data_IF_883857829548
#
_entry.id   IF_883857829548
#
_cell.length_a   1.000
_cell.length_b   1.000
_cell.length_c   1.000
_cell.angle_alpha   90.00
_cell.angle_beta   90.00
_cell.angle_gamma   90.00
#
_symmetry.space_group_name_H-M   'P 1'
#
loop_
_entity.id
_entity.type
_entity.pdbx_description
1 polymer ?
#
# COMPACT_ATOMS: atom_id res chain seq x y z
N UNK A 1 69.72 76.16 -17.78
CA UNK A 1 69.65 76.62 -15.93
C UNK A 1 68.00 77.46 -16.10
N UNK A 2 66.88 76.86 -15.46
CA UNK A 2 66.35 76.15 -13.97
C UNK A 2 65.55 75.25 -13.85
N UNK A 3 65.48 74.48 -13.27
CA UNK A 3 64.83 73.33 -12.61
C UNK A 3 63.52 73.95 -12.23
N UNK A 4 62.51 73.49 -12.56
CA UNK A 4 61.39 73.10 -11.53
C UNK A 4 60.64 71.57 -11.48
N UNK A 5 60.86 71.24 -10.79
CA UNK A 5 60.29 69.72 -10.36
C UNK A 5 58.73 69.96 -9.48
N UNK A 6 57.64 70.01 -9.85
CA UNK A 6 56.47 70.12 -9.20
C UNK A 6 56.22 68.32 -8.28
N UNK A 7 56.67 68.58 -7.01
CA UNK A 7 56.21 67.12 -6.23
C UNK A 7 54.51 67.21 -6.15
N UNK A 8 54.31 66.06 -6.34
CA UNK A 8 52.80 65.83 -5.88
C UNK A 8 52.54 64.96 -4.54
N UNK A 9 53.00 65.66 -3.81
CA UNK A 9 52.61 65.25 -2.31
C UNK A 9 51.47 64.86 -1.74
N UNK A 10 51.30 63.86 -1.59
CA UNK A 10 49.76 63.22 -0.64
C UNK A 10 48.60 63.82 -0.16
N UNK A 11 49.97 64.95 0.44
CA UNK A 11 49.62 65.43 1.59
C UNK A 11 50.04 67.22 1.62
N UNK A 12 49.55 68.24 1.11
CA UNK A 12 49.07 70.14 0.71
C UNK A 12 49.81 70.25 2.14
N UNK A 13 50.50 71.30 1.90
CA UNK A 13 51.02 72.31 3.01
C UNK A 13 49.87 73.13 4.15
N UNK A 14 48.34 72.82 3.64
CA UNK A 14 47.35 73.29 4.78
C UNK A 14 46.94 71.84 5.36
N UNK A 15 47.46 70.92 4.81
CA UNK A 15 46.99 69.31 5.75
C UNK A 15 46.04 68.43 5.29
N UNK A 16 45.50 69.13 3.90
CA UNK A 16 44.94 68.26 3.08
C UNK A 16 45.53 67.06 2.25
N UNK A 17 43.96 65.65 2.33
CA UNK A 17 44.83 64.86 1.65
C UNK A 17 44.20 64.85 0.42
N UNK A 18 44.94 64.77 -0.51
CA UNK A 18 44.40 64.60 -2.21
C UNK A 18 44.21 66.18 -2.53
N UNK A 19 44.11 67.35 -1.81
CA UNK A 19 43.13 68.69 -1.72
C UNK A 19 41.98 68.79 -1.58
N UNK A 20 41.18 67.57 -1.29
CA UNK A 20 39.82 67.52 -1.39
C UNK A 20 39.37 67.38 -0.11
N UNK A 21 40.22 66.82 0.88
CA UNK A 21 39.40 66.25 2.30
C UNK A 21 40.46 66.62 3.77
N UNK A 22 40.05 67.02 4.58
CA UNK A 22 41.22 67.40 5.88
C UNK A 22 42.09 66.03 6.15
N UNK A 23 43.09 66.15 6.28
CA UNK A 23 43.72 65.38 6.98
C UNK A 23 43.21 64.33 8.40
N UNK A 24 42.42 65.78 8.80
CA UNK A 24 41.89 65.48 10.80
C UNK A 24 40.83 64.90 10.64
N UNK A 25 39.82 64.84 9.60
CA UNK A 25 38.75 64.38 9.48
C UNK A 25 38.77 63.30 8.59
N UNK A 26 40.03 62.65 7.78
CA UNK A 26 40.39 61.53 7.30
C UNK A 26 40.53 60.49 8.21
N UNK A 27 41.42 60.80 9.33
CA UNK A 27 41.90 59.82 10.83
C UNK A 27 40.91 59.76 11.50
N UNK A 28 39.94 61.00 11.91
CA UNK A 28 38.77 60.42 12.60
C UNK A 28 37.90 59.61 12.19
N UNK A 29 37.44 59.76 11.05
CA UNK A 29 36.60 58.36 9.82
C UNK A 29 37.53 56.72 10.18
N UNK A 30 38.56 56.86 9.82
CA UNK A 30 39.98 55.78 9.79
C UNK A 30 39.56 55.09 11.54
N UNK A 31 39.88 56.44 12.76
CA UNK A 31 39.69 55.92 14.03
C UNK A 31 38.03 55.74 14.20
N UNK A 32 37.23 56.21 13.86
CA UNK A 32 35.41 55.17 13.79
C UNK A 32 35.32 54.05 12.91
N UNK A 33 35.72 53.93 12.18
CA UNK A 33 36.08 52.58 11.28
C UNK A 33 36.54 51.57 12.11
N UNK A 34 38.05 51.88 12.96
CA UNK A 34 38.44 51.10 13.90
C UNK A 34 38.31 50.66 14.71
N UNK A 35 37.13 51.31 15.74
CA UNK A 35 36.80 51.74 16.88
C UNK A 35 35.51 50.30 16.68
N UNK A 36 34.60 51.05 15.42
CA UNK A 36 33.20 50.13 14.93
C UNK A 36 34.00 48.33 14.57
N UNK A 37 35.09 47.67 14.08
CA UNK A 37 36.07 46.45 13.81
C UNK A 37 36.14 46.01 15.10
N UNK A 38 37.07 46.96 16.09
CA UNK A 38 37.52 46.47 17.48
C UNK A 38 36.08 46.19 18.08
N UNK A 39 35.17 47.04 18.52
CA UNK A 39 33.63 46.78 19.09
C UNK A 39 33.28 46.14 18.56
N UNK A 40 33.08 45.55 17.69
CA UNK A 40 32.40 44.21 16.81
C UNK A 40 33.40 42.72 17.51
N UNK A 41 34.90 43.06 17.69
CA UNK A 41 35.57 42.20 17.66
C UNK A 41 35.70 41.63 19.22
N UNK A 42 35.25 42.78 20.45
CA UNK A 42 35.59 42.45 21.65
C UNK A 42 33.99 42.10 22.05
N UNK A 43 33.10 41.83 21.55
CA UNK A 43 31.43 41.17 22.20
C UNK A 43 32.05 39.65 21.58
N UNK A 44 32.88 39.37 21.09
CA UNK A 44 33.10 38.06 20.64
C UNK A 44 34.46 37.30 21.64
N UNK A 45 34.96 37.89 22.72
CA UNK A 45 36.13 37.75 23.37
C UNK A 45 35.85 38.16 24.90
N UNK A 46 34.77 36.84 25.44
CA UNK A 46 34.46 37.29 26.39
C UNK A 46 35.09 35.73 26.94
N UNK A 47 35.97 35.96 28.22
CA UNK A 47 36.86 34.94 28.43
C UNK A 47 36.87 33.49 29.38
N UNK A 48 37.56 33.17 28.80
CA UNK A 48 38.23 31.57 29.60
C UNK A 48 36.76 30.58 30.14
N UNK A 49 36.71 30.13 29.18
CA UNK A 49 36.02 28.41 30.12
C UNK A 49 35.46 27.82 28.18
N UNK A 50 36.59 26.86 27.86
CA UNK A 50 37.06 26.56 27.16
C UNK A 50 36.15 25.25 27.04
N UNK A 51 34.41 24.93 27.47
CA UNK A 51 33.58 24.22 26.81
C UNK A 51 33.77 24.24 25.29
N UNK A 52 34.29 23.16 24.27
CA UNK A 52 34.18 22.97 23.14
C UNK A 52 32.80 22.75 23.11
N UNK A 53 32.19 23.58 22.47
CA UNK A 53 30.42 23.27 22.08
C UNK A 53 30.32 21.51 21.33
N UNK A 54 29.42 21.22 21.81
CA UNK A 54 29.12 19.58 21.81
C UNK A 54 29.14 19.43 20.32
N UNK A 55 29.96 18.83 19.99
CA UNK A 55 29.88 18.67 18.09
C UNK A 55 28.39 17.78 17.46
N UNK A 56 27.55 19.22 17.33
CA UNK A 56 26.46 18.04 16.99
C UNK A 56 26.13 17.49 15.96
N UNK A 57 25.91 15.99 15.61
CA UNK A 57 25.58 14.86 14.15
C UNK A 57 24.53 15.15 14.18
N UNK A 58 24.06 14.61 12.83
CA UNK A 58 23.06 13.91 12.24
C UNK A 58 22.96 12.59 12.15
N UNK A 59 21.61 11.95 12.36
CA UNK A 59 21.32 10.60 11.97
C UNK A 59 20.04 10.90 11.80
N UNK A 60 19.64 9.68 10.42
CA UNK A 60 18.38 9.09 10.05
C UNK A 60 18.00 7.87 11.44
N UNK A 61 16.42 8.03 11.59
CA UNK A 61 16.33 6.80 11.98
C UNK A 61 14.56 6.79 11.70
N UNK A 62 14.22 5.12 11.85
CA UNK A 62 13.21 5.02 11.19
C UNK A 62 12.10 4.39 12.23
N UNK A 63 10.97 5.28 12.87
CA UNK A 63 9.91 5.13 13.98
C UNK A 63 8.39 4.73 13.45
N UNK A 64 8.40 3.05 14.33
CA UNK A 64 7.17 2.50 13.68
C UNK A 64 6.37 2.94 15.25
N UNK A 65 5.67 4.00 14.40
CA UNK A 65 4.03 4.48 15.56
C UNK A 65 3.34 3.89 15.61
N UNK A 66 3.65 2.21 15.16
CA UNK A 66 2.40 1.76 14.86
C UNK A 66 0.84 2.07 14.76
N UNK A 67 0.09 1.32 15.29
CA UNK A 67 -1.34 1.51 14.70
C UNK A 67 -2.31 2.81 15.73
N UNK A 68 -2.04 3.97 14.64
CA UNK A 68 -2.91 5.11 15.30
C UNK A 68 -3.96 5.08 14.97
N UNK A 69 -5.00 6.05 15.87
CA UNK A 69 -6.25 6.59 15.62
C UNK A 69 -6.40 7.87 14.30
N UNK A 70 -7.22 7.96 13.78
CA UNK A 70 -7.49 8.43 12.43
C UNK A 70 -6.83 9.95 12.50
N UNK A 71 -7.74 10.60 13.65
CA UNK A 71 -7.68 12.17 14.20
C UNK A 71 -6.00 12.18 14.62
N UNK A 72 -5.07 11.17 15.16
CA UNK A 72 -3.92 11.23 15.48
C UNK A 72 -2.91 11.43 13.68
N UNK A 73 -3.25 10.34 13.20
CA UNK A 73 -2.40 10.36 11.66
C UNK A 73 -2.81 11.19 10.32
N UNK A 74 -3.96 11.92 10.87
CA UNK A 74 -4.39 13.01 10.17
C UNK A 74 -3.53 14.74 10.89
N UNK A 75 -3.19 14.41 11.84
CA UNK A 75 -2.20 15.06 12.31
C UNK A 75 -0.44 15.69 11.96
N UNK A 76 0.13 14.09 11.80
CA UNK A 76 1.05 14.03 11.23
C UNK A 76 1.31 14.56 9.21
N UNK A 77 2.81 14.95 9.88
CA UNK A 77 2.95 15.98 8.63
C UNK A 77 4.93 16.12 8.63
N UNK A 78 5.12 16.15 7.04
CA UNK A 78 6.21 15.90 7.02
C UNK A 78 7.21 17.25 7.41
N UNK A 79 8.05 17.65 8.30
CA UNK A 79 8.51 18.95 9.05
C UNK A 79 8.16 18.79 10.59
N UNK A 80 7.23 18.15 10.41
CA UNK A 80 7.19 18.17 12.33
C UNK A 80 8.24 17.61 13.28
N UNK A 81 8.52 18.84 14.10
CA UNK A 81 9.71 18.41 14.68
C UNK A 81 9.02 18.59 16.26
N UNK A 82 9.68 17.91 17.27
CA UNK A 82 10.08 17.68 18.43
C UNK A 82 11.73 17.64 19.18
N UNK A 83 11.71 18.48 20.00
CA UNK A 83 12.86 18.90 21.31
C UNK A 83 12.96 18.89 22.28
N UNK A 84 13.29 17.60 22.88
CA UNK A 84 12.61 16.91 23.98
C UNK A 84 13.69 17.51 24.88
N UNK A 85 14.88 18.37 24.66
CA UNK A 85 16.13 19.15 25.04
C UNK A 85 16.60 19.84 24.47
N UNK A 86 17.49 21.42 24.55
CA UNK A 86 17.96 22.63 23.96
C UNK A 86 19.04 22.18 23.24
N UNK A 87 19.83 20.64 23.07
CA UNK A 87 20.49 20.60 21.99
C UNK A 87 20.10 19.01 21.55
N UNK A 88 18.40 18.80 21.59
CA UNK A 88 18.46 17.51 20.35
C UNK A 88 16.99 17.76 19.55
N UNK A 89 17.17 17.46 18.91
CA UNK A 89 16.30 17.95 17.41
C UNK A 89 15.96 16.38 16.53
N UNK A 90 14.09 16.17 16.90
CA UNK A 90 13.69 15.44 15.70
C UNK A 90 13.16 16.07 14.62
N UNK A 91 13.22 15.77 13.66
CA UNK A 91 11.93 16.34 12.34
C UNK A 91 11.84 15.01 11.89
N UNK A 92 10.46 15.13 11.30
CA UNK A 92 9.84 14.24 10.52
C UNK A 92 10.24 14.51 8.99
N UNK A 93 10.72 13.17 8.33
CA UNK A 93 11.41 13.85 7.06
C UNK A 93 10.55 13.25 6.00
N UNK A 94 9.98 12.23 6.34
CA UNK A 94 8.99 11.19 5.52
C UNK A 94 7.74 10.32 6.04
N UNK A 95 7.12 10.29 5.42
CA UNK A 95 5.76 9.45 6.02
C UNK A 95 5.15 8.11 5.71
N UNK A 96 5.30 6.97 6.04
CA UNK A 96 4.25 5.65 5.31
C UNK A 96 3.24 5.36 6.31
N UNK A 97 1.99 5.37 5.75
CA UNK A 97 0.29 5.07 6.68
C UNK A 97 0.38 3.23 5.75
N UNK A 98 -0.49 2.79 6.14
CA UNK A 98 -0.76 1.39 5.91
C UNK A 98 -2.12 1.16 6.74
N UNK A 99 -3.05 0.55 5.82
CA UNK A 99 -4.37 0.08 6.61
C UNK A 99 -4.13 -0.42 7.19
N UNK A 100 -4.85 -0.43 9.01
CA UNK A 100 -5.01 -1.31 9.80
C UNK A 100 -6.67 -1.83 10.14
N UNK A 101 -7.62 -2.84 9.37
CA UNK A 101 -8.97 -2.25 9.35
C UNK A 101 -9.44 -1.17 9.35
N UNK A 102 -9.85 -0.46 10.80
CA UNK A 102 -10.57 0.97 10.94
C UNK A 102 -9.13 1.96 11.26
N UNK A 103 -7.88 1.43 11.57
CA UNK A 103 -7.23 2.10 11.92
C UNK A 103 -5.73 2.33 10.94
N UNK A 104 -5.13 3.19 11.66
CA UNK A 104 -3.86 3.28 10.56
C UNK A 104 -2.73 2.97 11.18
N UNK A 105 -2.04 2.12 10.50
CA UNK A 105 -0.24 1.72 11.19
C UNK A 105 0.08 2.96 10.56
N UNK A 106 1.51 3.85 11.51
CA UNK A 106 1.87 4.88 11.29
C UNK A 106 3.54 4.74 11.06
N UNK A 107 3.98 4.58 10.03
CA UNK A 107 5.86 5.05 10.13
C UNK A 107 6.67 5.55 9.19
N UNK A 108 7.39 6.13 10.31
CA UNK A 108 7.74 7.78 10.05
C UNK A 108 9.61 7.45 9.66
N UNK A 109 10.10 8.22 8.73
CA UNK A 109 11.74 8.57 8.81
C UNK A 109 11.60 9.60 9.27
N UNK A 110 12.94 10.00 10.38
CA UNK A 110 12.99 11.48 10.85
C UNK A 110 14.23 11.38 10.81
N UNK A 111 15.01 12.66 10.93
CA UNK A 111 16.47 13.14 11.25
C UNK A 111 16.39 13.16 12.95
N UNK A 112 17.34 13.11 13.49
CA UNK A 112 17.59 13.10 14.64
C UNK A 112 19.18 14.14 14.92
N UNK A 113 19.08 15.21 15.30
CA UNK A 113 19.99 16.34 15.69
C UNK A 113 20.53 16.03 17.06
N UNK A 114 21.76 15.67 17.49
CA UNK A 114 21.97 16.21 18.81
C UNK A 114 23.80 16.46 19.13
N UNK A 115 23.83 16.05 20.12
CA UNK A 115 25.53 16.03 20.17
C UNK A 115 25.62 14.66 20.29
N UNK A 116 27.06 14.94 19.68
CA UNK A 116 28.19 13.56 19.24
C UNK A 116 28.95 13.46 20.54
N UNK A 117 28.69 11.95 20.93
CA UNK A 117 29.98 11.33 21.33
C UNK A 117 30.66 10.04 20.37
N UNK A 118 31.88 10.06 19.69
CA UNK A 118 32.52 9.60 19.23
C UNK A 118 31.58 9.96 17.69
N UNK A 119 31.36 8.40 16.99
CA UNK A 119 30.71 8.04 16.06
C UNK A 119 29.19 8.33 16.24
N UNK A 120 28.59 7.98 17.34
CA UNK A 120 26.85 8.08 17.31
C UNK A 120 26.94 9.30 17.92
N UNK A 121 25.89 9.73 17.76
CA UNK A 121 24.96 11.11 18.34
C UNK A 121 24.21 10.54 19.69
N UNK A 122 23.71 11.03 20.66
CA UNK A 122 23.27 11.07 22.23
C UNK A 122 21.61 11.94 21.90
N UNK A 123 20.99 11.61 21.34
CA UNK A 123 20.14 12.08 21.73
C UNK A 123 18.97 11.38 22.94
N UNK A 124 18.70 12.45 23.29
CA UNK A 124 17.98 12.49 24.78
C UNK A 124 19.13 11.40 25.77
N UNK A 125 20.02 11.79 26.37
CA UNK A 125 20.74 11.30 26.73
C UNK A 125 21.24 9.72 26.55
N UNK A 126 20.87 9.02 25.50
CA UNK A 126 21.57 7.68 25.02
C UNK A 126 21.69 7.40 23.38
N UNK A 127 22.16 6.94 22.41
CA UNK A 127 22.16 6.36 21.35
C UNK A 127 20.79 6.00 20.48
N UNK A 128 20.79 6.42 19.34
CA UNK A 128 19.55 5.66 19.03
C UNK A 128 19.97 4.31 18.19
N UNK A 129 19.40 3.82 19.07
CA UNK A 129 19.32 1.87 18.70
C UNK A 129 18.21 1.24 18.48
N UNK A 130 18.10 0.37 18.02
CA UNK A 130 16.76 -0.74 17.04
C UNK A 130 16.14 -0.75 18.63
N UNK A 131 14.98 -0.80 18.24
CA UNK A 131 14.26 -0.88 20.01
C UNK A 131 13.59 -0.11 20.87
N UNK A 132 15.33 0.89 20.62
CA UNK A 132 14.46 2.23 21.53
C UNK A 132 13.14 2.66 21.24
N UNK A 133 12.47 3.12 22.25
CA UNK A 133 10.96 4.22 21.78
C UNK A 133 11.36 5.52 22.37
N UNK A 134 11.58 6.90 21.30
CA UNK A 134 11.30 7.87 21.24
C UNK A 134 9.82 8.63 21.07
N UNK A 135 9.51 9.63 22.09
CA UNK A 135 8.44 10.30 22.42
C UNK A 135 8.22 11.06 20.84
N UNK A 136 7.04 11.70 20.46
CA UNK A 136 7.37 13.03 19.54
C UNK A 136 6.20 13.60 19.94
N UNK A 137 6.62 14.66 20.43
CA UNK A 137 5.18 15.79 20.94
C UNK A 137 5.34 16.98 20.05
N UNK A 138 4.14 17.49 19.76
CA UNK A 138 3.89 18.47 18.69
C UNK A 138 2.49 19.15 19.43
N UNK A 139 2.43 20.19 18.97
CA UNK A 139 1.44 21.16 19.45
C UNK A 139 0.04 20.30 19.87
N UNK A 140 -0.33 19.57 18.29
CA UNK A 140 -1.35 19.13 18.23
C UNK A 140 -1.86 17.54 18.46
N UNK A 141 -0.23 17.02 18.80
CA UNK A 141 -0.38 14.97 18.72
C UNK A 141 0.75 14.69 19.83
N UNK A 142 0.42 13.99 20.80
CA UNK A 142 1.97 13.29 21.15
C UNK A 142 1.63 11.99 20.64
N UNK A 143 2.60 10.98 20.42
CA UNK A 143 2.85 9.64 20.08
C UNK A 143 4.54 8.93 20.54
N UNK A 144 4.60 7.71 20.73
CA UNK A 144 5.71 7.02 20.92
C UNK A 144 6.07 6.02 19.76
N UNK A 145 7.61 6.15 19.14
CA UNK A 145 7.62 5.53 18.20
C UNK A 145 8.99 4.89 18.47
N UNK A 146 8.74 3.54 18.20
CA UNK A 146 10.02 2.26 18.24
C UNK A 146 11.18 2.72 16.74
N UNK A 147 12.35 2.72 17.49
CA UNK A 147 13.28 2.53 16.45
C UNK A 147 13.54 1.30 15.98
N UNK A 148 13.32 0.99 14.20
CA UNK A 148 12.88 0.12 13.26
C UNK A 148 14.38 -0.23 12.53
N UNK A 149 15.23 1.15 12.61
CA UNK A 149 16.32 1.62 11.17
C UNK A 149 16.80 2.47 11.95
N UNK A 150 18.67 2.45 11.87
CA UNK A 150 19.41 3.96 12.05
C UNK A 150 20.22 3.79 11.05
N UNK A 151 20.54 5.07 10.39
CA UNK A 151 20.86 5.69 8.99
C UNK A 151 20.42 5.63 7.96
N UNK A 152 21.10 5.82 7.06
CA UNK A 152 20.27 5.63 5.43
C UNK A 152 19.91 7.45 5.23
N UNK A 153 19.43 7.36 3.99
CA UNK A 153 18.45 8.65 3.91
C UNK A 153 17.53 9.00 4.73
N UNK A 154 16.71 10.34 3.73
CA UNK A 154 15.86 11.03 4.62
C UNK A 154 14.27 10.54 4.11
N UNK A 155 14.13 9.88 3.31
CA UNK A 155 12.61 9.05 2.45
C UNK A 155 13.05 7.31 2.98
N UNK A 156 11.77 6.93 3.64
CA UNK A 156 11.20 5.58 3.78
C UNK A 156 11.64 4.73 2.22
N UNK A 157 12.27 3.84 2.51
CA UNK A 157 12.73 2.92 1.34
C UNK A 157 11.58 2.08 1.38
N UNK A 158 10.31 1.79 0.47
CA UNK A 158 9.68 0.81 -0.15
C UNK A 158 9.71 0.46 -1.24
N UNK A 159 9.17 -1.00 -1.40
CA UNK A 159 8.95 -1.82 -2.68
C UNK A 159 8.27 -2.22 -2.77
N UNK A 160 7.50 -1.82 -4.52
CA UNK A 160 6.90 -2.49 -4.83
C UNK A 160 6.19 -4.25 -5.07
N UNK A 161 5.07 -4.49 -3.77
CA UNK A 161 4.70 -6.12 -3.99
C UNK A 161 3.49 -6.22 -4.82
N UNK A 162 3.66 -7.16 -6.03
CA UNK A 162 2.92 -7.57 -6.67
C UNK A 162 1.93 -8.68 -5.69
N UNK A 163 0.50 -8.69 -5.48
CA UNK A 163 0.17 -9.74 -5.21
C UNK A 163 -1.18 -9.93 -5.60
N UNK A 164 -2.03 -11.68 -5.39
CA UNK A 164 -3.68 -11.94 -6.06
C UNK A 164 -4.08 -11.74 -4.59
N UNK A 165 -4.77 -11.40 -4.04
CA UNK A 165 -5.96 -11.53 -2.58
C UNK A 165 -7.38 -12.02 -3.26
N UNK A 166 -7.80 -12.71 -2.59
CA UNK A 166 -9.31 -13.50 -2.48
C UNK A 166 -10.29 -12.67 -1.24
N UNK A 167 -11.47 -12.31 -2.25
CA UNK A 167 -12.51 -11.50 -0.95
C UNK A 167 -13.41 -12.09 -1.74
N UNK A 168 -14.44 -11.80 -0.35
CA UNK A 168 -16.04 -12.04 -0.84
C UNK A 168 -17.09 -11.09 -0.83
N UNK A 169 -17.39 -10.20 -1.76
CA UNK A 169 -18.02 -8.65 -1.28
C UNK A 169 -19.66 -9.30 -1.75
N UNK A 170 -20.04 -7.78 -1.41
CA UNK A 170 -21.59 -7.51 -2.02
C UNK A 170 -21.39 -7.70 -3.51
N UNK A 171 -22.34 -7.85 -4.66
CA UNK A 171 -22.18 -7.22 -5.70
C UNK A 171 -22.09 -5.69 -5.97
N UNK A 172 -22.71 -5.41 -5.20
CA UNK A 172 -22.99 -3.84 -5.37
C UNK A 172 -21.41 -2.98 -5.23
N UNK A 173 -20.46 -3.74 -3.88
CA UNK A 173 -19.13 -3.51 -3.47
C UNK A 173 -18.26 -3.93 -4.51
N UNK A 174 -18.57 -5.33 -4.93
CA UNK A 174 -17.91 -5.48 -6.65
C UNK A 174 -18.26 -4.98 -7.81
N UNK A 175 -18.97 -4.20 -7.79
CA UNK A 175 -19.25 -3.09 -9.03
C UNK A 175 -18.29 -1.82 -9.20
N UNK A 176 -18.08 -1.68 -7.98
CA UNK A 176 -17.30 -0.32 -7.55
C UNK A 176 -15.99 -0.49 -7.58
N UNK A 177 -15.29 -1.44 -7.98
CA UNK A 177 -14.20 -1.85 -8.05
C UNK A 177 -13.38 -2.13 -9.56
N UNK A 178 -12.54 -1.33 -9.50
CA UNK A 178 -12.09 -1.17 -10.69
C UNK A 178 -9.97 -0.72 -11.34
N UNK A 179 -9.69 -1.61 -12.49
CA UNK A 179 -8.71 -1.78 -12.79
C UNK A 179 -8.08 -0.17 -12.93
N UNK A 180 -6.72 -0.23 -12.65
CA UNK A 180 -6.22 1.03 -12.26
C UNK A 180 -6.53 2.20 -11.35
N UNK A 181 -7.26 1.87 -10.06
CA UNK A 181 -8.01 2.08 -9.13
C UNK A 181 -6.84 2.09 -8.05
N UNK A 182 -6.43 3.71 -8.07
CA UNK A 182 -5.26 3.68 -6.64
C UNK A 182 -6.04 3.64 -5.39
N UNK A 183 -5.74 2.55 -4.55
CA UNK A 183 -5.74 3.00 -3.00
C UNK A 183 -4.98 3.49 -2.02
N UNK A 184 -5.91 4.56 -1.14
CA UNK A 184 -5.17 5.62 -0.48
C UNK A 184 -5.05 5.58 0.97
N UNK A 185 -4.12 5.89 1.47
CA UNK A 185 -4.27 6.22 3.16
C UNK A 185 -3.88 7.64 3.53
N UNK A 186 -5.15 8.28 4.46
CA UNK A 186 -4.53 9.54 4.62
C UNK A 186 -4.16 10.56 3.03
N UNK A 187 -4.91 10.23 2.08
CA UNK A 187 -4.17 11.13 0.75
C UNK A 187 -2.95 10.30 0.06
N UNK A 188 -1.98 9.47 0.63
CA UNK A 188 -1.11 8.67 -0.28
C UNK A 188 -1.15 7.75 -0.61
N UNK A 189 -0.97 7.22 -1.36
CA UNK A 189 -1.03 5.95 -2.65
C UNK A 189 -0.14 4.77 -1.65
N UNK A 190 -0.79 3.94 -1.13
CA UNK A 190 -0.30 2.55 -1.02
C UNK A 190 -0.32 1.22 -1.40
N UNK A 191 -1.09 1.63 -2.74
CA UNK A 191 -1.33 0.06 -3.16
C UNK A 191 -2.46 0.82 -4.82
N UNK A 192 -2.21 0.01 -5.48
CA UNK A 192 -3.11 0.20 -6.90
C UNK A 192 -3.78 -1.31 -7.37
N UNK A 193 -4.79 -1.43 -7.44
CA UNK A 193 -5.99 -2.46 -8.13
C UNK A 193 -5.19 -2.46 -9.87
N UNK A 194 -4.41 -3.55 -10.14
CA UNK A 194 -4.28 -4.44 -11.09
C UNK A 194 -4.83 -4.87 -12.10
N UNK A 195 -5.79 -5.84 -11.80
CA UNK A 195 -7.17 -6.05 -12.22
C UNK A 195 -7.90 -6.38 -11.20
N UNK A 196 -9.07 -7.02 -11.76
CA UNK A 196 -10.02 -7.29 -10.65
C UNK A 196 -10.99 -8.52 -11.74
N UNK A 197 -11.07 -9.84 -11.43
CA UNK A 197 -12.16 -10.67 -11.86
C UNK A 197 -12.89 -11.14 -10.62
N UNK A 198 -14.12 -11.00 -11.36
CA UNK A 198 -15.32 -12.01 -10.17
C UNK A 198 -15.99 -13.05 -10.84
N UNK A 199 -16.50 -13.55 -9.50
CA UNK A 199 -17.31 -15.03 -10.09
C UNK A 199 -18.21 -15.21 -9.21
N UNK A 200 -19.74 -15.48 -9.95
CA UNK A 200 -20.96 -15.46 -8.78
C UNK A 200 -20.62 -16.70 -7.90
N UNK A 201 -21.69 -16.62 -7.26
CA UNK A 201 -21.62 -17.59 -6.04
C UNK A 201 -23.24 -18.32 -5.61
N UNK A 202 -23.53 -19.11 -5.14
CA UNK A 202 -24.80 -19.42 -4.68
C UNK A 202 -25.21 -18.63 -4.04
N UNK A 203 -24.92 -16.99 -3.54
CA UNK A 203 -25.86 -16.26 -3.47
C UNK A 203 -25.63 -15.24 -4.71
N UNK A 204 -26.38 -14.97 -5.07
CA UNK A 204 -26.55 -13.71 -6.53
C UNK A 204 -26.30 -12.45 -5.49
N UNK A 205 -26.69 -11.92 -4.33
CA UNK A 205 -25.89 -11.06 -3.90
C UNK A 205 -24.73 -11.06 -3.38
N UNK A 206 -23.72 -12.17 -3.79
CA UNK A 206 -22.49 -12.46 -2.73
C UNK A 206 -21.64 -12.69 -4.09
N UNK A 207 -20.29 -11.83 -4.07
CA UNK A 207 -19.50 -12.32 -5.72
C UNK A 207 -18.28 -12.67 -5.19
N UNK A 208 -17.53 -13.86 -5.53
CA UNK A 208 -16.04 -13.73 -5.21
C UNK A 208 -15.03 -13.23 -6.05
N UNK A 209 -14.06 -12.51 -6.14
CA UNK A 209 -13.78 -11.35 -5.72
C UNK A 209 -11.44 -12.06 -6.26
N UNK A 210 -10.83 -11.61 -6.90
CA UNK A 210 -9.92 -11.61 -7.47
C UNK A 210 -9.31 -10.33 -7.82
N UNK A 211 -8.76 -10.02 -6.70
CA UNK A 211 -7.53 -8.76 -6.56
C UNK A 211 -6.41 -8.69 -7.08
N UNK A 212 -5.76 -8.57 -8.48
CA UNK A 212 -4.75 -8.33 -8.74
C UNK A 212 -4.31 -6.94 -8.20
N UNK A 213 -3.14 -6.64 -6.82
CA UNK A 213 -2.65 -5.56 -6.42
C UNK A 213 -1.07 -5.11 -6.63
N UNK A 214 -0.44 -3.97 -6.43
CA UNK A 214 0.79 -3.38 -6.51
C UNK A 214 0.72 -2.83 -5.00
N UNK A 215 1.11 -3.53 -4.11
CA UNK A 215 0.95 -2.93 -2.55
C UNK A 215 2.79 -1.86 -2.81
N UNK A 216 2.07 -0.66 -2.44
CA UNK A 216 4.26 -0.41 -1.70
C UNK A 216 4.05 -0.93 -0.27
N UNK A 217 5.53 -1.63 -0.15
CA UNK A 217 5.32 -2.21 0.78
C UNK A 217 7.14 -2.28 1.51
N UNK A 218 7.29 -2.76 2.65
CA UNK A 218 8.06 -2.53 3.47
C UNK A 218 8.89 -3.32 3.79
N UNK A 219 10.52 -3.35 3.61
CA UNK A 219 11.07 -4.84 3.99
C UNK A 219 11.65 -4.90 5.43
N UNK A 220 11.03 -5.49 6.25
CA UNK A 220 11.97 -5.62 7.79
C UNK A 220 12.83 -7.06 7.64
N UNK A 221 14.17 -7.03 7.44
CA UNK A 221 15.41 -8.03 7.38
C UNK A 221 14.91 -8.69 5.71
N UNK A 222 14.75 -10.08 6.33
CA UNK A 222 13.78 -10.93 4.68
C UNK A 222 12.97 -10.74 4.34
N UNK A 223 11.57 -10.10 5.50
CA UNK A 223 10.26 -10.26 5.27
C UNK A 223 9.89 -9.48 4.72
N UNK A 224 9.36 -9.33 3.80
CA UNK A 224 8.34 -8.16 3.22
C UNK A 224 7.03 -7.84 3.75
N UNK A 225 6.81 -7.11 4.43
CA UNK A 225 5.12 -6.35 5.00
C UNK A 225 4.65 -5.20 4.07
N UNK A 226 3.53 -5.04 4.66
CA UNK A 226 2.10 -4.24 4.38
C UNK A 226 1.42 -4.48 5.49
N UNK A 227 2.30 -3.23 6.15
CA UNK A 227 1.57 -2.81 7.73
C UNK A 227 1.90 -3.84 8.44
N UNK A 228 0.78 -4.71 9.27
CA UNK A 228 1.31 -5.64 10.04
C UNK A 228 1.57 -6.60 9.44
N UNK A 229 0.80 -7.05 7.99
CA UNK A 229 0.79 -8.30 7.45
C UNK A 229 2.28 -8.36 6.34
N UNK A 230 2.22 -9.46 7.36
CA UNK A 230 3.50 -10.21 6.09
C UNK A 230 3.15 -11.03 4.69
N UNK A 231 3.96 -10.76 4.00
CA UNK A 231 3.41 -11.23 2.49
C UNK A 231 3.47 -12.36 2.31
N UNK A 232 2.36 -13.22 2.16
CA UNK A 232 2.79 -14.56 1.91
C UNK A 232 1.32 -15.16 1.64
N UNK A 233 1.35 -16.25 0.94
CA UNK A 233 -0.03 -16.95 0.90
C UNK A 233 -0.90 -17.15 2.23
N UNK A 234 -1.65 -17.33 1.87
CA UNK A 234 -2.52 -17.30 3.54
C UNK A 234 -3.04 -16.09 3.93
N UNK A 235 -1.96 -15.15 4.32
CA UNK A 235 -2.01 -13.66 4.98
C UNK A 235 -3.17 -13.10 4.78
N UNK A 236 -4.24 -12.44 5.85
CA UNK A 236 -5.47 -11.52 5.59
C UNK A 236 -4.64 -10.21 5.35
N UNK A 237 -5.37 -9.51 4.19
CA UNK A 237 -4.74 -8.15 4.30
C UNK A 237 -6.58 -7.31 3.87
N UNK A 238 -6.68 -6.13 4.64
CA UNK A 238 -7.34 -4.87 4.48
C UNK A 238 -7.24 -4.06 3.80
N UNK A 239 -8.10 -3.56 2.86
CA UNK A 239 -7.89 -2.36 2.32
C UNK A 239 -9.02 -1.54 2.09
N UNK A 240 -8.71 -0.10 2.52
CA UNK A 240 -9.98 0.70 2.10
C UNK A 240 -10.32 1.13 0.60
N UNK A 241 -10.81 0.82 0.31
CA UNK A 241 -11.65 1.07 -1.50
C UNK A 241 -12.48 1.71 -1.43
N UNK A 242 -13.08 2.26 -2.52
CA UNK A 242 -14.59 2.95 -3.01
C UNK A 242 -15.32 2.36 -2.37
N UNK A 243 -15.46 1.03 -2.92
CA UNK A 243 -16.22 -0.15 -2.48
C UNK A 243 -16.59 -0.20 -0.50
N UNK A 244 -15.52 0.41 0.24
CA UNK A 244 -15.86 0.24 1.53
C UNK A 244 -14.14 -0.77 1.99
N UNK A 245 -14.22 -1.03 2.90
CA UNK A 245 -13.00 -2.18 3.25
C UNK A 245 -13.33 -3.26 2.68
N UNK A 246 -12.22 -3.78 1.76
CA UNK A 246 -12.38 -5.00 1.18
C UNK A 246 -11.15 -5.90 2.46
N UNK A 247 -11.40 -6.97 2.93
CA UNK A 247 -11.09 -7.91 3.41
C UNK A 247 -10.93 -9.03 2.77
N UNK A 248 -9.80 -9.61 2.23
CA UNK A 248 -9.45 -10.63 1.95
C UNK A 248 -7.97 -11.83 2.16
N UNK A 249 -7.79 -12.40 1.81
CA UNK A 249 -6.94 -13.56 1.87
C UNK A 249 -5.79 -13.42 0.64
N UNK A 250 -4.30 -13.39 0.42
CA UNK A 250 -3.71 -13.57 -0.40
C UNK A 250 -3.37 -14.73 -1.04
N UNK A 251 -3.31 -15.04 -2.37
CA UNK A 251 -3.68 -16.22 -2.69
C UNK A 251 -2.47 -16.51 -3.57
N UNK A 252 -1.69 -15.37 -3.92
CA UNK A 252 -0.44 -15.70 -4.85
C UNK A 252 0.20 -14.13 -4.28
N UNK A 253 2.19 -14.64 -4.62
CA UNK A 253 2.59 -13.19 -3.77
C UNK A 253 3.93 -13.25 -5.60
N UNK A 254 4.09 -12.39 -6.01
CA UNK A 254 4.98 -11.77 -6.88
C UNK A 254 4.02 -11.73 -8.67
N UNK A 255 2.50 -11.77 -8.35
CA UNK A 255 1.93 -11.49 -9.53
C UNK A 255 0.78 -10.54 -9.16
N UNK A 256 -0.04 -10.12 -10.06
CA UNK A 256 -1.41 -9.14 -9.95
C UNK A 256 -2.23 -10.06 -11.14
N UNK A 257 -1.72 -11.31 -11.57
CA UNK A 257 -3.10 -12.13 -12.13
C UNK A 257 -3.15 -13.39 -11.52
N UNK A 258 -4.14 -13.94 -11.36
CA UNK A 258 -4.71 -15.64 -10.95
C UNK A 258 -3.86 -16.10 -11.67
N UNK A 259 -3.31 -17.69 -11.19
CA UNK A 259 -3.03 -18.79 -11.69
C UNK A 259 -2.75 -19.40 -12.80
N UNK A 260 -2.31 -19.74 -14.00
CA UNK A 260 -2.86 -20.14 -14.89
C UNK A 260 -3.41 -19.38 -16.47
N UNK A 261 -3.00 -19.70 -17.55
CA UNK A 261 -3.14 -18.86 -18.36
C UNK A 261 -5.30 -18.73 -19.24
N UNK A 262 -5.52 -17.88 -18.82
CA UNK A 262 -6.92 -17.66 -19.07
C UNK A 262 -7.51 -18.41 -20.63
N UNK A 263 -8.92 -19.67 -20.33
CA UNK A 263 -9.01 -19.92 -21.76
C UNK A 263 -10.46 -20.00 -21.89
N UNK A 264 -11.00 -20.38 -22.72
CA UNK A 264 -12.05 -21.04 -22.84
C UNK A 264 -12.39 -22.70 -23.26
N UNK A 265 -13.18 -23.17 -22.68
CA UNK A 265 -13.73 -25.08 -22.79
C UNK A 265 -15.13 -25.06 -22.46
N UNK A 266 -15.34 -26.33 -23.96
CA UNK A 266 -16.74 -26.19 -23.56
C UNK A 266 -17.08 -27.73 -22.69
N UNK A 267 -17.53 -27.48 -21.34
CA UNK A 267 -18.06 -28.49 -20.44
C UNK A 267 -19.60 -28.85 -20.45
N UNK A 268 -19.72 -30.35 -20.33
CA UNK A 268 -20.98 -30.50 -20.36
C UNK A 268 -21.06 -31.03 -18.92
N UNK A 269 -22.58 -30.57 -18.59
CA UNK A 269 -22.86 -30.44 -17.36
C UNK A 269 -24.51 -31.02 -17.14
N UNK A 270 -24.10 -31.46 -15.61
CA UNK A 270 -25.81 -32.33 -15.42
C UNK A 270 -25.84 -31.17 -13.95
N UNK A 271 -28.07 -31.49 -13.87
CA UNK A 271 -28.85 -31.18 -13.32
C UNK A 271 -29.61 -32.55 -12.96
N UNK A 272 -29.86 -32.80 -11.52
CA UNK A 272 -30.31 -34.40 -11.84
C UNK A 272 -31.71 -34.17 -10.67
N UNK A 273 -32.93 -35.08 -11.21
CA UNK A 273 -33.86 -34.91 -10.41
C UNK A 273 -34.75 -33.49 -10.26
N UNK A 274 -34.49 -32.26 -11.06
CA UNK A 274 -35.12 -30.69 -10.81
C UNK A 274 -36.53 -30.43 -11.32
N UNK A 275 -36.86 -29.59 -10.86
CA UNK A 275 -38.72 -29.56 -10.79
C UNK A 275 -38.30 -28.88 -12.45
N UNK A 276 -39.63 -29.34 -13.28
CA UNK A 276 -40.18 -28.72 -14.39
C UNK A 276 -39.69 -27.23 -14.58
N UNK A 277 -40.13 -26.36 -13.19
CA UNK A 277 -39.92 -25.09 -13.32
C UNK A 277 -38.42 -24.33 -13.28
N UNK A 278 -37.51 -24.97 -12.45
CA UNK A 278 -36.44 -24.91 -12.82
C UNK A 278 -35.68 -25.89 -14.19
N UNK A 279 -35.81 -26.68 -14.65
CA UNK A 279 -35.79 -27.12 -15.54
C UNK A 279 -35.72 -26.22 -16.78
N UNK A 280 -37.49 -25.73 -16.47
CA UNK A 280 -37.85 -24.81 -18.23
C UNK A 280 -36.69 -23.45 -18.04
N UNK A 281 -36.54 -23.21 -16.88
CA UNK A 281 -35.36 -21.98 -16.81
C UNK A 281 -33.89 -22.05 -16.98
N UNK A 282 -33.74 -22.78 -17.98
CA UNK A 282 -31.92 -23.24 -18.02
C UNK A 282 -32.36 -23.00 -19.90
N UNK A 283 -31.83 -22.01 -20.32
CA UNK A 283 -32.12 -21.99 -21.83
C UNK A 283 -30.77 -21.51 -22.64
N UNK A 284 -30.82 -22.50 -24.03
CA UNK A 284 -29.27 -21.77 -24.72
C UNK A 284 -29.48 -20.23 -24.55
N UNK A 285 -28.14 -19.80 -24.68
CA UNK A 285 -27.72 -17.71 -24.57
C UNK A 285 -27.87 -17.57 -23.24
N UNK A 286 -27.58 -17.68 -22.48
CA UNK A 286 -27.60 -17.61 -20.82
C UNK A 286 -26.49 -17.60 -20.32
N UNK A 287 -25.78 -16.69 -19.65
CA UNK A 287 -24.77 -16.24 -19.41
C UNK A 287 -24.29 -15.86 -17.75
N UNK A 288 -23.40 -16.60 -17.11
CA UNK A 288 -22.81 -15.92 -15.97
C UNK A 288 -21.50 -14.39 -16.90
N UNK A 289 -22.34 -13.46 -16.38
CA UNK A 289 -21.52 -12.23 -16.87
C UNK A 289 -21.08 -11.34 -15.58
N UNK A 290 -19.90 -10.58 -15.62
CA UNK A 290 -19.89 -9.53 -14.58
C UNK A 290 -18.68 -8.28 -15.54
N UNK A 291 -18.80 -7.41 -15.17
CA UNK A 291 -17.95 -5.98 -15.71
C UNK A 291 -17.99 -6.11 -16.83
N UNK A 292 -18.98 -6.45 -17.63
CA UNK A 292 -18.62 -7.21 -18.84
C UNK A 292 -17.51 -8.26 -19.56
N UNK A 293 -17.52 -8.85 -19.03
CA UNK A 293 -16.81 -10.64 -18.38
C UNK A 293 -17.71 -11.73 -18.81
N UNK A 294 -17.58 -12.50 -19.35
CA UNK A 294 -18.44 -13.81 -19.59
C UNK A 294 -17.64 -14.88 -19.02
N UNK A 295 -18.02 -15.35 -18.06
CA UNK A 295 -17.49 -16.41 -17.15
C UNK A 295 -18.17 -17.44 -17.45
N UNK A 296 -19.05 -17.27 -17.76
CA UNK A 296 -19.49 -18.83 -18.60
C UNK A 296 -20.87 -18.37 -19.47
N UNK A 297 -21.56 -19.54 -20.57
CA UNK A 297 -22.36 -19.02 -21.71
C UNK A 297 -22.67 -20.67 -21.75
N UNK A 298 -24.29 -20.63 -21.49
CA UNK A 298 -24.70 -21.90 -21.88
C UNK A 298 -25.10 -22.09 -23.67
N UNK A 299 -24.67 -23.08 -24.32
CA UNK A 299 -24.73 -23.01 -25.67
C UNK A 299 -25.56 -24.20 -26.38
N UNK A 300 -25.86 -24.90 -25.44
CA UNK A 300 -27.36 -26.25 -26.15
C UNK A 300 -27.48 -26.74 -24.38
N UNK A 301 -28.74 -27.23 -24.51
CA UNK A 301 -29.75 -27.97 -23.55
C UNK A 301 -30.73 -29.00 -23.71
N UNK A 302 -30.60 -30.25 -23.00
CA UNK A 302 -31.23 -31.34 -23.18
C UNK A 302 -31.81 -31.74 -21.95
N UNK A 303 -33.27 -32.12 -21.99
CA UNK A 303 -34.24 -32.22 -21.14
C UNK A 303 -34.79 -33.87 -21.08
N UNK A 304 -34.71 -34.35 -19.92
CA UNK A 304 -35.27 -35.45 -19.87
C UNK A 304 -35.95 -35.88 -18.26
N UNK A 305 -36.57 -36.56 -18.68
CA UNK A 305 -37.68 -37.10 -17.52
C UNK A 305 -36.22 -37.71 -16.36
N UNK A 306 -36.23 -37.34 -15.11
CA UNK A 306 -35.64 -38.04 -14.49
C UNK A 306 -35.42 -39.46 -13.96
N UNK A 307 -34.47 -40.09 -13.65
CA UNK A 307 -34.29 -41.32 -13.77
C UNK A 307 -34.50 -41.66 -11.62
N UNK A 308 -35.57 -42.23 -11.26
CA UNK A 308 -35.48 -42.79 -9.58
C UNK A 308 -35.26 -44.29 -9.14
N UNK A 309 -34.84 -44.44 -8.91
CA UNK A 309 -34.30 -45.84 -7.76
C UNK A 309 -35.49 -46.45 -7.16
N UNK A 310 -35.85 -47.23 -6.84
CA UNK A 310 -37.30 -47.57 -6.00
C UNK A 310 -37.05 -48.89 -5.10
N UNK A 311 -37.27 -49.08 -4.26
CA UNK A 311 -36.83 -50.27 -3.37
C UNK A 311 -38.17 -51.12 -3.28
N UNK A 312 -38.74 -52.74 -3.87
CA UNK A 312 -40.11 -53.09 -3.73
C UNK A 312 -40.14 -53.57 -2.20
N UNK A 313 -41.30 -53.76 -2.02
CA UNK A 313 -41.85 -54.49 -0.58
C UNK A 313 -40.92 -56.00 -0.35
N UNK A 314 -40.70 -56.76 -1.49
CA UNK A 314 -39.77 -57.16 -1.68
C UNK A 314 -37.95 -57.47 -1.26
N UNK A 315 -37.61 -55.96 -1.44
CA UNK A 315 -36.45 -55.76 -1.45
C UNK A 315 -35.70 -55.60 -2.83
N UNK A 316 -36.54 -55.77 -3.85
CA UNK A 316 -35.90 -55.61 -5.29
C UNK A 316 -36.13 -54.46 -5.52
N UNK A 317 -35.20 -54.23 -6.63
CA UNK A 317 -34.11 -52.09 -6.82
C UNK A 317 -34.95 -52.41 -8.29
N UNK A 318 -36.02 -51.36 -8.26
CA UNK A 318 -36.15 -50.87 -9.91
C UNK A 318 -35.91 -49.45 -9.75
N UNK A 319 -35.24 -49.38 -11.25
CA UNK A 319 -35.03 -48.08 -12.12
C UNK A 319 -36.59 -47.99 -12.55
N UNK A 320 -36.85 -46.70 -12.26
CA UNK A 320 -38.08 -45.80 -13.30
C UNK A 320 -38.10 -44.63 -13.31
N UNK A 321 -38.87 -43.97 -14.14
CA UNK A 321 -39.07 -42.66 -14.85
C UNK A 321 -39.10 -41.79 -13.82
N UNK A 322 -39.45 -40.36 -13.60
CA UNK A 322 -39.82 -39.62 -12.49
C UNK A 322 -40.76 -39.18 -13.30
N UNK A 323 -42.64 -38.91 -12.69
CA UNK A 323 -43.26 -38.92 -13.52
C UNK A 323 -43.37 -36.59 -13.48
N UNK A 324 -42.86 -36.61 -12.55
CA UNK A 324 -42.73 -34.45 -12.97
C UNK A 324 -41.43 -34.28 -13.26
N UNK A 325 -40.65 -34.73 -12.42
CA UNK A 325 -39.41 -34.36 -12.17
C UNK A 325 -37.87 -34.59 -13.52
N UNK A 326 -37.15 -33.48 -13.76
CA UNK A 326 -36.33 -33.62 -14.70
C UNK A 326 -35.57 -34.13 -14.52
N UNK A 327 -34.30 -34.30 -15.57
CA UNK A 327 -32.58 -34.25 -15.71
C UNK A 327 -32.32 -33.35 -16.72
N UNK A 328 -31.56 -32.62 -16.56
CA UNK A 328 -31.32 -31.36 -17.66
C UNK A 328 -29.48 -31.71 -17.99
N UNK A 329 -28.91 -31.77 -18.78
CA UNK A 329 -28.14 -31.76 -19.76
C UNK A 329 -27.95 -30.75 -20.31
N UNK A 330 -26.46 -29.76 -20.31
CA UNK A 330 -26.33 -28.84 -20.89
C UNK A 330 -24.94 -28.76 -21.43
N UNK A 331 -24.65 -28.26 -22.51
CA UNK A 331 -22.94 -27.78 -22.48
C UNK A 331 -22.86 -26.31 -22.50
N UNK A 332 -21.94 -26.00 -21.95
CA UNK A 332 -21.60 -24.62 -21.28
C UNK A 332 -20.19 -24.23 -21.78
N UNK A 333 -19.71 -23.22 -22.38
CA UNK A 333 -18.47 -22.74 -22.72
C UNK A 333 -18.39 -22.01 -21.11
N UNK A 334 -16.96 -22.47 -20.49
CA UNK A 334 -16.39 -21.48 -19.43
C UNK A 334 -15.39 -20.89 -19.59
N UNK A 335 -15.00 -19.80 -18.81
CA UNK A 335 -14.10 -19.12 -18.64
C UNK A 335 -13.33 -19.97 -17.94
N UNK A 336 -12.16 -20.61 -17.99
CA UNK A 336 -11.22 -21.66 -17.51
C UNK A 336 -9.55 -21.11 -17.36
N UNK A 337 -9.00 -21.43 -16.15
CA UNK A 337 -7.32 -21.48 -16.73
C UNK A 337 -7.04 -22.33 -16.28
N UNK A 338 -5.94 -22.74 -17.37
CA UNK A 338 -4.85 -23.51 -17.75
C UNK A 338 -3.41 -23.49 -16.76
N UNK A 339 -3.54 -24.41 -15.81
CA UNK A 339 -2.28 -24.89 -15.01
C UNK A 339 -1.74 -26.16 -15.48
N UNK A 340 0.18 -25.65 -14.68
CA UNK A 340 0.75 -27.48 -15.36
C UNK A 340 0.08 -28.25 -14.02
N UNK A 341 -1.02 -28.38 -13.36
CA UNK A 341 -1.57 -29.30 -12.88
C UNK A 341 -3.25 -29.39 -13.45
N UNK A 342 -3.28 -28.93 -14.50
CA UNK A 342 -4.68 -29.07 -15.12
C UNK A 342 -5.52 -27.68 -14.88
N UNK A 343 -7.01 -27.98 -15.62
CA UNK A 343 -7.76 -27.04 -15.53
C UNK A 343 -8.51 -26.42 -14.49
N UNK A 344 -8.75 -25.20 -14.19
CA UNK A 344 -9.46 -24.61 -13.10
C UNK A 344 -10.42 -23.75 -13.30
N UNK A 345 -11.50 -23.87 -12.83
CA UNK A 345 -12.84 -22.52 -12.79
C UNK A 345 -13.20 -22.37 -11.75
N UNK A 346 -12.83 -20.90 -11.72
CA UNK A 346 -13.18 -19.88 -10.54
C UNK A 346 -12.45 -20.79 -9.63
N UNK A 347 -11.18 -21.19 -9.78
CA UNK A 347 -9.83 -21.26 -8.45
C UNK A 347 -10.11 -22.59 -7.83
N UNK A 348 -10.94 -23.70 -8.47
CA UNK A 348 -11.32 -25.01 -8.77
C UNK A 348 -10.50 -25.90 -9.48
N UNK A 349 -10.10 -27.12 -9.38
CA UNK A 349 -10.00 -28.01 -10.33
C UNK A 349 -11.57 -28.68 -11.01
N UNK A 350 -11.24 -28.53 -12.40
CA UNK A 350 -12.27 -29.12 -13.31
C UNK A 350 -12.55 -30.47 -13.75
N UNK A 351 -12.83 -31.28 -13.12
CA UNK A 351 -13.13 -32.61 -12.97
C UNK A 351 -14.40 -33.25 -13.29
N UNK A 352 -14.65 -34.55 -13.35
CA UNK A 352 -15.49 -35.12 -13.65
C UNK A 352 -16.42 -35.15 -12.35
N UNK A 353 -17.41 -35.02 -11.85
CA UNK A 353 -18.37 -35.19 -10.65
C UNK A 353 -18.51 -33.99 -9.80
N UNK A 354 -17.52 -33.42 -10.08
CA UNK A 354 -17.36 -32.04 -9.39
C UNK A 354 -18.58 -30.91 -9.62
N UNK A 355 -19.40 -30.33 -9.07
CA UNK A 355 -20.57 -29.52 -8.57
C UNK A 355 -19.70 -28.24 -8.64
N UNK A 356 -20.20 -27.69 -10.02
CA UNK A 356 -19.89 -26.06 -10.25
C UNK A 356 -20.85 -24.87 -10.11
N UNK A 357 -20.64 -23.85 -9.55
CA UNK A 357 -22.42 -23.34 -9.44
C UNK A 357 -21.84 -22.06 -10.87
N UNK A 358 -22.90 -21.81 -11.01
CA UNK A 358 -23.53 -20.90 -12.11
C UNK A 358 -24.33 -19.53 -11.71
N UNK A 359 -24.12 -18.86 -12.07
CA UNK A 359 -24.69 -17.93 -11.54
C UNK A 359 -25.57 -17.15 -13.06
N UNK A 360 -26.37 -17.34 -13.65
CA UNK A 360 -26.92 -16.79 -14.74
C UNK A 360 -27.26 -15.83 -15.00
N UNK A 361 -27.98 -15.05 -13.73
CA UNK A 361 -28.65 -13.73 -14.06
C UNK A 361 -30.06 -13.93 -13.28
N UNK A 362 -30.60 -15.21 -13.98
CA UNK A 362 -31.82 -15.08 -13.44
C UNK A 362 -32.24 -16.45 -12.77
N UNK A 363 -31.00 -17.43 -12.68
CA UNK A 363 -31.49 -18.19 -11.77
C UNK A 363 -29.82 -18.94 -11.61
N UNK A 364 -29.39 -19.13 -9.96
CA UNK A 364 -28.11 -19.38 -9.55
C UNK A 364 -28.39 -21.18 -9.86
N UNK A 365 -27.65 -22.15 -10.24
CA UNK A 365 -27.50 -23.44 -10.08
C UNK A 365 -26.49 -24.19 -9.95
N UNK A 366 -26.37 -25.12 -9.56
CA UNK A 366 -25.13 -26.18 -9.08
C UNK A 366 -25.06 -27.23 -10.02
N UNK A 367 -24.54 -27.75 -11.25
CA UNK A 367 -25.10 -28.40 -11.31
C UNK A 367 -23.29 -29.35 -11.96
N UNK A 368 -23.47 -30.49 -11.87
CA UNK A 368 -22.14 -32.13 -11.92
C UNK A 368 -21.86 -31.64 -13.17
N UNK A 369 -20.26 -31.70 -13.21
CA UNK A 369 -19.63 -31.74 -14.40
C UNK A 369 -19.18 -33.46 -14.72
N UNK A 370 -20.13 -33.69 -15.89
CA UNK A 370 -20.44 -34.92 -16.65
C UNK A 370 -19.46 -35.32 -17.93
N UNK A 371 -18.60 -34.41 -18.22
CA UNK A 371 -17.49 -34.74 -18.99
C UNK A 371 -17.01 -33.15 -19.35
N UNK A 372 -15.56 -32.95 -19.65
CA UNK A 372 -14.72 -31.89 -20.14
C UNK A 372 -14.07 -32.73 -20.96
N UNK A 373 -13.15 -32.77 -22.07
CA UNK A 373 -12.60 -31.82 -22.56
C UNK A 373 -12.30 -31.31 -23.99
N UNK A 374 -13.36 -30.72 -24.61
CA UNK A 374 -12.82 -30.80 -26.04
C UNK A 374 -12.54 -28.85 -26.13
#
# INVERSE_FOLDING_TARGET
>A
MKSMKESFGIIDDEGNLFGVINIIDALVVVFIIAVLVAGASLVLTGDGGSSSAPTTGTTNVTLDLGTQPEYITSQISIGDSYSPSENADLTITDIYFTPQDESTRAVVRAELSAPSSGETIQYSGAPPRYGRQLEVLTETYSTKGTIRDVGGGSELTTTETKVVVRANLSETDARRLSEGQPIRVQGREVATIESVTTYGTNNPDKKTVFLGLTLQSVTYGEQQAFGETTIRPGASLSLPTEAGLVKGEITRVGATTQRGQPTTRDVKLQLSNVSPLLANSISPGMTESFGGETVARISAVQRQNATIVTRGQDGEIYERTHPINQDVTFTANLSVRETDTGVTFKDQTLQQGRVVTLDLGTVTINATVISGYR
#
